data_IF_258162148977
#
_entry.id   IF_258162148977
#
_cell.length_a   1.000
_cell.length_b   1.000
_cell.length_c   1.000
_cell.angle_alpha   90.00
_cell.angle_beta   90.00
_cell.angle_gamma   90.00
#
_symmetry.space_group_name_H-M   'P 1'
#
loop_
_entity.id
_entity.type
_entity.pdbx_description
1 polymer ?
#
# COMPACT_ATOMS: atom_id res chain seq x y z
N UNK A 1 -0.74 2.94 16.64
CA UNK A 1 -0.18 3.57 15.50
C UNK A 1 -0.56 2.32 14.49
N UNK A 2 -1.98 3.19 12.98
CA UNK A 2 -2.43 2.75 12.31
C UNK A 2 -1.11 2.18 11.23
N UNK A 3 -0.90 0.65 11.06
CA UNK A 3 -0.01 0.37 10.23
C UNK A 3 -0.31 1.18 8.70
N UNK A 4 0.77 2.20 7.85
CA UNK A 4 0.83 2.82 6.92
C UNK A 4 1.83 1.77 5.90
N UNK A 5 0.62 1.41 4.66
CA UNK A 5 1.44 1.11 4.07
C UNK A 5 2.36 1.71 2.95
N UNK A 6 3.86 2.19 2.52
CA UNK A 6 4.42 3.02 1.96
C UNK A 6 4.73 2.14 0.99
N UNK A 7 4.18 2.48 -0.68
CA UNK A 7 5.12 1.94 -1.56
C UNK A 7 6.16 3.32 -1.91
N UNK A 8 7.06 3.18 -2.34
CA UNK A 8 8.64 3.56 -2.66
C UNK A 8 9.52 3.01 -4.17
N UNK A 9 10.10 3.26 -4.78
CA UNK A 9 10.94 2.89 -6.22
C UNK A 9 12.23 3.33 -5.39
N UNK A 10 12.57 2.38 -5.83
CA UNK A 10 14.53 2.59 -6.11
C UNK A 10 14.95 2.91 -7.72
N UNK A 11 15.63 3.47 -7.64
CA UNK A 11 15.98 4.18 -9.55
C UNK A 11 17.10 3.45 -9.69
N UNK A 12 17.74 3.10 -10.22
CA UNK A 12 18.96 2.39 -11.22
C UNK A 12 18.66 3.16 -12.50
N UNK A 13 20.15 2.90 -13.26
CA UNK A 13 20.03 2.97 -14.82
C UNK A 13 19.53 2.24 -15.88
N UNK A 14 18.90 2.35 -16.42
CA UNK A 14 18.53 1.18 -17.42
C UNK A 14 19.02 1.18 -18.55
N UNK A 15 19.39 -0.18 -18.71
CA UNK A 15 20.63 -1.02 -18.72
C UNK A 15 20.23 -1.07 -20.49
N UNK A 16 18.87 -1.13 -20.55
CA UNK A 16 18.34 -1.57 -22.47
C UNK A 16 17.79 -0.73 -22.88
N UNK A 17 18.09 0.76 -22.46
CA UNK A 17 17.76 1.87 -23.32
C UNK A 17 19.12 3.08 -23.46
N UNK A 18 20.07 2.88 -23.13
CA UNK A 18 21.00 3.14 -22.79
C UNK A 18 21.68 5.11 -22.21
N UNK A 19 20.08 5.31 -22.48
CA UNK A 19 19.91 6.59 -22.54
C UNK A 19 20.10 7.60 -21.29
N UNK A 20 20.63 9.05 -20.88
CA UNK A 20 21.07 9.64 -20.22
C UNK A 20 19.80 10.14 -19.77
N UNK A 21 19.51 9.69 -18.59
CA UNK A 21 18.35 10.24 -17.79
C UNK A 21 16.97 9.19 -17.69
N UNK A 22 17.17 8.48 -18.33
CA UNK A 22 16.52 7.10 -18.14
C UNK A 22 16.50 6.00 -17.36
N UNK A 23 15.82 5.77 -16.38
CA UNK A 23 16.13 4.73 -15.16
C UNK A 23 14.80 3.95 -15.09
N UNK A 24 15.40 3.01 -14.76
CA UNK A 24 14.86 1.56 -14.20
C UNK A 24 14.29 1.69 -12.85
N UNK A 25 12.93 1.79 -12.35
CA UNK A 25 12.21 1.41 -10.91
C UNK A 25 12.01 0.17 -10.72
N UNK A 26 12.60 -0.03 -9.35
CA UNK A 26 12.18 -1.39 -8.74
C UNK A 26 11.12 -0.75 -7.50
N UNK A 27 10.28 -1.35 -7.91
CA UNK A 27 9.05 -1.05 -6.58
C UNK A 27 9.34 -1.49 -5.06
N UNK A 28 9.61 -0.88 -4.20
CA UNK A 28 9.27 -1.19 -2.83
C UNK A 28 8.45 -1.24 -2.10
N UNK A 29 7.61 -2.02 -1.04
CA UNK A 29 6.17 -1.98 -0.73
C UNK A 29 6.22 -2.51 0.54
N UNK A 30 6.08 -2.01 1.62
CA UNK A 30 6.16 -2.13 3.08
C UNK A 30 5.36 -3.31 3.68
N UNK A 31 4.25 -3.38 3.07
CA UNK A 31 2.60 -4.40 3.91
C UNK A 31 2.19 -4.52 2.62
N UNK A 32 1.17 -5.58 2.77
CA UNK A 32 0.13 -6.32 1.79
C UNK A 32 -0.90 -6.19 2.44
N UNK A 33 -2.69 -5.78 2.04
CA UNK A 33 -3.87 -6.36 2.48
C UNK A 33 -4.21 -7.69 1.94
N UNK A 34 -4.87 -8.04 3.07
CA UNK A 34 -5.44 -9.50 2.08
C UNK A 34 -7.30 -9.22 2.79
N UNK A 35 -8.00 -9.93 2.06
CA UNK A 35 -9.41 -9.36 1.94
C UNK A 35 -10.04 -9.63 3.43
N UNK A 36 -9.12 -10.45 4.69
CA UNK A 36 -9.78 -9.97 6.11
C UNK A 36 -9.46 -9.05 6.68
N UNK A 37 -8.59 -8.26 6.40
CA UNK A 37 -7.75 -6.81 6.83
C UNK A 37 -8.66 -5.80 6.47
N UNK A 38 -9.26 -5.76 5.20
CA UNK A 38 -10.19 -4.77 4.21
C UNK A 38 -11.19 -5.16 4.92
N UNK A 39 -12.01 -6.16 5.56
CA UNK A 39 -13.20 -6.76 6.04
C UNK A 39 -13.62 -6.04 7.46
N UNK A 40 -12.32 -6.23 7.64
CA UNK A 40 -12.28 -5.47 9.52
C UNK A 40 -12.18 -4.19 9.29
N UNK A 41 -11.40 -3.06 8.52
CA UNK A 41 -11.64 -2.09 8.13
C UNK A 41 -13.03 -1.16 7.96
N UNK A 42 -13.40 -2.25 6.54
CA UNK A 42 -14.69 -1.62 6.54
C UNK A 42 -15.97 -1.37 7.86
N UNK A 43 -15.79 -2.86 8.44
CA UNK A 43 -16.52 -3.01 9.80
C UNK A 43 -16.17 -1.94 10.92
N UNK A 44 -15.34 -1.74 10.65
CA UNK A 44 -14.76 -0.56 11.82
C UNK A 44 -14.96 0.92 11.19
N UNK A 45 -15.46 1.16 10.05
CA UNK A 45 -15.56 2.15 9.55
C UNK A 45 -17.49 2.45 9.77
N UNK A 46 -17.99 1.55 9.94
CA UNK A 46 -19.05 1.62 9.63
C UNK A 46 -20.05 2.02 10.86
N UNK A 47 -20.47 3.21 10.25
CA UNK A 47 -21.51 3.77 11.47
C UNK A 47 -22.59 3.23 12.15
N UNK A 48 -22.81 2.40 11.99
CA UNK A 48 -24.12 1.21 12.49
C UNK A 48 -23.65 0.46 13.53
N UNK A 49 -22.48 0.37 13.86
CA UNK A 49 -22.42 -0.56 15.08
C UNK A 49 -22.07 0.46 16.08
N UNK A 50 -21.45 1.87 16.40
CA UNK A 50 -22.04 2.30 17.46
C UNK A 50 -23.27 2.55 18.27
N UNK A 51 -24.09 2.47 17.68
CA UNK A 51 -25.76 2.32 18.50
C UNK A 51 -26.20 1.46 18.50
N UNK A 52 -25.90 -0.60 18.54
CA UNK A 52 -26.22 -1.54 18.77
C UNK A 52 -26.22 -1.75 20.26
N UNK A 53 -26.67 -1.04 21.66
CA UNK A 53 -26.63 -1.79 22.65
C UNK A 53 -27.10 -3.31 22.98
N UNK A 54 -26.41 -3.79 23.69
CA UNK A 54 -25.76 -4.95 24.28
C UNK A 54 -27.51 -5.73 24.82
#
# INVERSE_FOLDING_TARGET
MEEQIILSVDLYDNALTEKQGDYAGKPRITGTLRNEDIALRGYTASPTKASRPA
#
